data_IF_251189289965
#
_entry.id   IF_251189289965
#
_cell.length_a   1.000
_cell.length_b   1.000
_cell.length_c   1.000
_cell.angle_alpha   90.00
_cell.angle_beta   90.00
_cell.angle_gamma   90.00
#
_symmetry.space_group_name_H-M   'P 1'
#
loop_
_entity.id
_entity.type
_entity.pdbx_description
1 polymer ?
#
# COMPACT_ATOMS: atom_id res chain seq x y z
N UNK A 1 22.80 -70.32 17.26
CA UNK A 1 23.62 -69.82 17.23
C UNK A 1 24.38 -70.84 16.08
N UNK A 2 24.57 -70.04 14.82
CA UNK A 2 25.17 -70.50 13.76
C UNK A 2 26.62 -69.89 13.66
N UNK A 3 27.89 -71.28 13.33
CA UNK A 3 29.07 -70.83 13.04
C UNK A 3 29.77 -70.80 11.44
N UNK A 4 30.33 -70.04 11.39
CA UNK A 4 30.62 -69.94 9.85
C UNK A 4 31.49 -70.68 9.90
N UNK A 5 31.70 -71.02 8.11
CA UNK A 5 32.42 -72.27 8.02
C UNK A 5 33.46 -71.85 8.01
N UNK A 6 34.04 -70.72 8.14
CA UNK A 6 35.51 -70.74 8.97
C UNK A 6 36.10 -71.14 10.31
N UNK A 7 34.89 -71.20 11.38
CA UNK A 7 35.20 -70.97 12.56
C UNK A 7 35.35 -69.62 13.39
N UNK A 8 35.51 -68.61 12.70
CA UNK A 8 35.86 -67.19 13.06
C UNK A 8 35.21 -66.88 13.73
N UNK A 9 34.00 -66.70 13.59
CA UNK A 9 32.60 -66.14 14.34
C UNK A 9 31.95 -66.88 14.29
N UNK A 10 30.95 -66.83 15.42
CA UNK A 10 29.27 -67.10 15.88
C UNK A 10 28.45 -65.66 15.72
N UNK A 11 27.19 -66.70 14.58
CA UNK A 11 26.70 -65.53 14.53
C UNK A 11 24.89 -65.82 15.12
N UNK A 12 24.20 -65.06 15.37
CA UNK A 12 22.52 -65.47 15.58
C UNK A 12 21.85 -66.33 13.95
N UNK A 13 20.84 -66.85 15.04
CA UNK A 13 20.48 -67.64 13.74
C UNK A 13 19.36 -66.58 12.70
N UNK A 14 18.99 -65.49 12.92
CA UNK A 14 18.08 -64.69 12.34
C UNK A 14 19.59 -63.87 11.44
N UNK A 15 20.74 -63.86 11.39
CA UNK A 15 21.65 -63.23 10.72
C UNK A 15 22.21 -64.46 9.44
N UNK A 16 21.28 -65.34 8.86
CA UNK A 16 22.05 -66.55 8.48
C UNK A 16 20.66 -66.74 7.64
N UNK A 17 20.86 -66.51 5.88
CA UNK A 17 19.76 -66.93 4.72
C UNK A 17 18.81 -65.41 4.90
N UNK A 18 20.04 -64.47 5.44
CA UNK A 18 18.81 -62.83 5.65
C UNK A 18 19.61 -61.96 4.50
N UNK A 19 20.08 -62.58 3.37
CA UNK A 19 20.30 -61.80 2.65
C UNK A 19 21.61 -60.84 2.22
N UNK A 20 22.03 -61.17 3.65
CA UNK A 20 23.62 -60.20 4.00
C UNK A 20 24.93 -60.92 4.64
N UNK A 21 25.98 -60.67 3.62
CA UNK A 21 26.93 -61.65 3.82
C UNK A 21 27.14 -61.18 5.43
N UNK A 22 27.39 -61.71 6.54
CA UNK A 22 27.54 -61.79 8.32
C UNK A 22 28.78 -62.31 7.86
N UNK A 23 28.39 -63.38 7.72
CA UNK A 23 30.02 -64.17 7.51
C UNK A 23 31.82 -63.52 6.88
N UNK A 24 32.49 -63.52 7.16
CA UNK A 24 33.94 -62.60 6.49
C UNK A 24 33.89 -63.85 4.85
N UNK A 25 33.31 -65.26 5.13
CA UNK A 25 33.78 -66.21 3.89
C UNK A 25 32.14 -66.51 2.87
N UNK A 26 31.06 -65.65 3.61
CA UNK A 26 30.07 -65.95 3.50
C UNK A 26 29.00 -67.18 3.33
N UNK A 27 29.29 -67.87 4.17
CA UNK A 27 28.90 -69.14 4.74
C UNK A 27 27.32 -69.58 4.81
N UNK A 28 27.47 -68.14 5.55
CA UNK A 28 25.52 -67.50 5.88
C UNK A 28 24.67 -67.97 5.02
N UNK A 29 25.22 -67.16 3.85
CA UNK A 29 24.34 -67.38 2.67
C UNK A 29 23.96 -68.67 1.59
N UNK A 30 24.97 -69.18 1.44
CA UNK A 30 25.52 -70.22 0.36
C UNK A 30 24.94 -71.53 0.26
N UNK A 31 24.02 -71.77 1.60
CA UNK A 31 23.55 -72.91 1.80
C UNK A 31 22.09 -72.60 1.73
N UNK A 32 21.68 -71.34 1.61
CA UNK A 32 20.25 -70.79 1.58
C UNK A 32 19.14 -71.61 0.40
N UNK A 33 18.31 -72.10 0.24
CA UNK A 33 17.06 -72.75 -0.43
C UNK A 33 16.79 -71.71 -0.62
N UNK A 34 17.05 -70.78 -1.72
CA UNK A 34 15.79 -69.63 -2.16
C UNK A 34 14.62 -70.17 -2.85
N UNK A 35 13.88 -69.25 -3.02
CA UNK A 35 12.47 -69.96 -3.54
C UNK A 35 12.81 -69.12 -5.30
N UNK A 36 13.06 -70.07 -6.63
CA UNK A 36 13.51 -69.82 -7.48
C UNK A 36 12.38 -68.55 -8.39
N UNK A 37 11.07 -68.83 -7.67
CA UNK A 37 10.09 -68.05 -8.58
C UNK A 37 10.13 -66.78 -7.66
N UNK A 38 10.69 -65.74 -8.02
CA UNK A 38 10.35 -64.09 -7.78
C UNK A 38 9.19 -64.27 -8.47
N UNK A 39 8.07 -63.01 -7.71
CA UNK A 39 7.02 -62.29 -8.71
C UNK A 39 6.96 -61.01 -8.81
N UNK A 40 8.23 -60.83 -8.72
CA UNK A 40 8.63 -58.99 -8.25
C UNK A 40 10.10 -58.83 -9.26
N UNK A 41 10.75 -57.74 -8.13
CA UNK A 41 12.52 -57.31 -8.63
C UNK A 41 12.97 -58.31 -8.20
N UNK A 42 14.29 -59.47 -8.28
CA UNK A 42 15.20 -59.84 -8.22
C UNK A 42 16.72 -58.36 -7.55
N UNK A 43 16.85 -57.99 -6.85
CA UNK A 43 18.30 -57.78 -6.18
C UNK A 43 18.90 -58.15 -6.50
N UNK A 44 20.01 -57.94 -7.40
CA UNK A 44 21.36 -58.33 -7.44
C UNK A 44 22.31 -59.24 -6.38
N UNK A 45 21.98 -58.83 -5.25
CA UNK A 45 21.79 -60.59 -4.14
C UNK A 45 21.34 -61.44 -3.60
N UNK A 46 19.81 -61.38 -4.84
CA UNK A 46 19.27 -62.39 -4.67
C UNK A 46 18.22 -61.68 -3.95
N UNK A 47 18.04 -61.12 -3.12
CA UNK A 47 16.88 -60.76 -2.90
C UNK A 47 15.23 -60.58 -3.28
N UNK A 48 14.38 -60.88 -3.25
CA UNK A 48 13.20 -60.76 -3.85
C UNK A 48 12.26 -58.95 -3.28
N UNK A 49 12.20 -58.23 -3.82
CA UNK A 49 11.38 -57.36 -3.82
C UNK A 49 9.43 -57.55 -4.00
N UNK A 50 9.01 -56.86 -3.83
CA UNK A 50 7.50 -56.25 -4.70
C UNK A 50 8.22 -55.45 -6.16
N UNK A 51 7.05 -55.35 -7.05
CA UNK A 51 7.64 -54.48 -8.39
C UNK A 51 7.41 -52.85 -7.55
N UNK A 52 6.58 -52.80 -7.17
CA UNK A 52 6.37 -51.54 -6.52
C UNK A 52 7.49 -50.67 -5.13
N UNK A 53 8.07 -51.48 -5.33
CA UNK A 53 9.26 -51.45 -4.55
C UNK A 53 10.76 -51.39 -5.21
N UNK A 54 10.85 -50.86 -6.61
CA UNK A 54 11.44 -50.77 -7.50
C UNK A 54 11.32 -49.27 -7.47
N UNK A 55 13.11 -48.36 -7.54
CA UNK A 55 12.56 -46.95 -7.77
C UNK A 55 11.64 -46.10 -7.34
N UNK A 56 11.77 -46.61 -6.16
CA UNK A 56 10.21 -45.65 -4.81
C UNK A 56 11.46 -45.01 -3.65
N UNK A 57 12.69 -44.70 -4.14
CA UNK A 57 13.72 -43.66 -3.37
C UNK A 57 13.55 -44.51 -1.62
N UNK A 58 13.40 -45.79 -1.34
CA UNK A 58 13.66 -46.25 -0.43
C UNK A 58 14.62 -47.73 -0.31
N UNK A 59 15.27 -47.36 0.08
CA UNK A 59 16.38 -48.86 0.23
C UNK A 59 16.16 -50.18 0.45
N UNK A 60 14.63 -51.28 0.01
CA UNK A 60 14.72 -51.77 -0.34
C UNK A 60 15.35 -53.08 -0.56
N UNK A 61 16.31 -53.17 -1.33
CA UNK A 61 17.52 -53.91 -1.78
C UNK A 61 18.24 -53.60 -0.65
N UNK A 62 18.96 -54.65 0.18
CA UNK A 62 20.20 -54.60 0.86
C UNK A 62 21.59 -53.83 0.06
N UNK A 63 21.80 -54.31 -1.16
CA UNK A 63 23.20 -53.79 -2.17
C UNK A 63 22.44 -52.74 -2.95
N UNK A 64 21.78 -51.48 -3.04
CA UNK A 64 20.83 -50.68 -3.21
C UNK A 64 20.37 -50.77 -5.01
N UNK A 65 20.50 -52.19 -5.32
CA UNK A 65 19.86 -52.34 -6.69
C UNK A 65 18.90 -52.02 -7.58
N UNK A 66 17.59 -51.73 -6.63
CA UNK A 66 16.48 -51.34 -6.39
C UNK A 66 16.26 -50.15 -6.98
N UNK A 67 17.29 -49.08 -6.45
CA UNK A 67 17.40 -47.50 -6.82
C UNK A 67 18.32 -47.38 -7.88
N UNK A 68 19.20 -48.56 -9.12
CA UNK A 68 19.42 -48.59 -10.09
C UNK A 68 18.84 -48.32 -11.00
N UNK A 69 18.07 -47.13 -11.44
CA UNK A 69 17.47 -47.07 -12.53
C UNK A 69 16.92 -46.63 -13.74
N UNK A 70 18.24 -46.82 -14.14
CA UNK A 70 18.60 -45.97 -15.56
C UNK A 70 18.09 -46.71 -16.97
N UNK A 71 16.82 -47.03 -16.31
CA UNK A 71 16.04 -47.24 -17.82
C UNK A 71 14.57 -47.08 -17.34
N UNK A 72 14.05 -46.91 -15.59
CA UNK A 72 13.14 -46.91 -15.01
C UNK A 72 11.97 -45.78 -15.03
N UNK A 73 12.53 -44.34 -15.77
CA UNK A 73 11.63 -43.21 -15.77
C UNK A 73 10.73 -43.30 -16.19
N UNK A 74 10.03 -44.24 -17.03
CA UNK A 74 9.14 -43.71 -18.10
C UNK A 74 7.38 -44.29 -17.40
N UNK A 75 7.20 -45.52 -16.48
CA UNK A 75 6.20 -46.37 -16.21
C UNK A 75 5.32 -46.16 -14.93
N UNK A 76 5.01 -44.93 -13.98
CA UNK A 76 3.70 -45.07 -13.38
C UNK A 76 2.75 -43.56 -13.77
N UNK A 77 2.55 -43.15 -14.64
CA UNK A 77 1.04 -42.67 -14.80
C UNK A 77 0.53 -43.52 -16.16
N UNK A 78 -0.29 -44.42 -15.67
CA UNK A 78 -1.21 -45.20 -16.54
C UNK A 78 -1.85 -44.36 -17.56
N UNK A 79 -1.79 -44.09 -19.12
CA UNK A 79 -1.73 -43.82 -20.49
C UNK A 79 -3.60 -43.99 -19.95
N UNK A 80 -4.12 -43.29 -20.19
CA UNK A 80 -5.19 -42.89 -21.16
C UNK A 80 -5.50 -41.24 -20.71
N UNK A 81 -4.58 -40.89 -22.04
CA UNK A 81 -4.60 -39.43 -21.99
C UNK A 81 -3.09 -38.56 -21.73
N UNK A 82 -2.34 -39.39 -21.47
CA UNK A 82 -0.93 -38.42 -21.47
C UNK A 82 -0.91 -37.69 -23.02
N UNK A 83 -1.35 -36.03 -22.83
CA UNK A 83 -1.56 -35.11 -23.76
C UNK A 83 0.20 -34.66 -23.83
N UNK A 84 1.38 -34.85 -25.10
CA UNK A 84 2.54 -34.17 -25.00
C UNK A 84 2.22 -32.80 -24.98
N UNK A 85 2.98 -32.45 -24.08
CA UNK A 85 3.44 -30.82 -23.64
C UNK A 85 3.14 -29.85 -24.60
N UNK A 86 2.77 -28.62 -24.90
CA UNK A 86 2.40 -28.13 -23.87
C UNK A 86 0.75 -28.25 -23.67
N UNK A 87 0.50 -29.01 -22.63
CA UNK A 87 -0.67 -28.85 -21.98
C UNK A 87 -1.10 -28.40 -20.43
N UNK A 88 -2.37 -28.39 -20.40
CA UNK A 88 -3.33 -27.28 -19.19
C UNK A 88 -3.17 -28.84 -18.23
N UNK A 89 -3.23 -29.22 -17.10
CA UNK A 89 -3.55 -30.32 -15.93
C UNK A 89 -4.13 -29.39 -15.00
N UNK A 90 -5.51 -29.94 -14.68
CA UNK A 90 -6.68 -29.60 -13.88
C UNK A 90 -6.85 -30.17 -12.63
N UNK A 91 -6.61 -30.14 -11.34
CA UNK A 91 -7.18 -30.99 -10.24
C UNK A 91 -8.97 -30.82 -10.55
N UNK A 92 -9.48 -31.91 -10.67
CA UNK A 92 -11.39 -31.95 -10.58
C UNK A 92 -11.54 -32.02 -8.97
N UNK A 93 -13.31 -31.88 -8.45
CA UNK A 93 -14.40 -32.37 -8.38
C UNK A 93 -13.37 -33.53 -7.13
N UNK A 94 -12.91 -34.29 -7.32
CA UNK A 94 -12.88 -35.71 -6.29
C UNK A 94 -11.22 -35.96 -6.69
N UNK A 95 -10.37 -35.23 -6.75
CA UNK A 95 -8.83 -35.23 -7.45
C UNK A 95 -7.96 -35.69 -8.26
N UNK A 96 -9.20 -36.06 -9.37
CA UNK A 96 -8.51 -37.00 -11.02
C UNK A 96 -8.15 -35.53 -11.82
N UNK A 97 -7.04 -35.65 -12.43
CA UNK A 97 -6.11 -35.19 -13.11
C UNK A 97 -7.27 -34.60 -14.73
N UNK A 98 -7.31 -33.69 -14.88
CA UNK A 98 -7.65 -33.64 -15.91
C UNK A 98 -6.69 -32.42 -17.17
N UNK A 99 -6.81 -33.26 -18.26
CA UNK A 99 -5.77 -32.56 -19.35
C UNK A 99 -6.30 -32.00 -20.80
N UNK A 100 -5.75 -31.30 -20.84
CA UNK A 100 -6.50 -29.96 -22.03
C UNK A 100 -5.08 -29.43 -22.59
N UNK A 101 -4.93 -30.14 -23.74
CA UNK A 101 -3.56 -29.72 -25.13
C UNK A 101 -4.22 -28.41 -25.46
N UNK A 102 -2.65 -27.87 -25.03
CA UNK A 102 -2.60 -26.13 -25.41
C UNK A 102 -1.66 -26.07 -26.91
N UNK A 103 -2.21 -25.37 -27.38
CA UNK A 103 -1.11 -25.35 -28.91
C UNK A 103 0.00 -24.31 -28.54
N UNK A 104 1.26 -24.67 -29.15
CA UNK A 104 2.80 -24.38 -29.14
C UNK A 104 2.62 -22.60 -29.03
N UNK A 105 1.30 -21.58 -29.35
CA UNK A 105 1.95 -20.19 -29.67
C UNK A 105 0.64 -19.82 -28.16
N UNK A 106 0.10 -20.81 -27.79
CA UNK A 106 -0.75 -19.96 -26.70
C UNK A 106 -0.31 -20.15 -25.28
N UNK A 107 -0.43 -18.66 -24.35
CA UNK A 107 -0.04 -19.28 -23.15
C UNK A 107 -0.61 -19.52 -22.02
N UNK A 108 0.41 -20.23 -21.26
CA UNK A 108 -0.98 -20.99 -20.00
C UNK A 108 -1.68 -19.71 -19.07
N UNK A 109 -2.88 -20.63 -19.14
CA UNK A 109 -4.06 -19.93 -18.38
C UNK A 109 -3.25 -18.69 -16.75
N UNK A 110 -4.14 -17.50 -16.60
CA UNK A 110 -3.63 -16.61 -15.71
C UNK A 110 -3.68 -17.05 -14.45
N UNK A 111 -4.24 -18.77 -14.02
CA UNK A 111 -4.56 -19.28 -12.73
C UNK A 111 -3.38 -20.34 -12.80
N UNK A 112 -2.39 -20.68 -13.68
CA UNK A 112 -1.75 -22.09 -14.03
C UNK A 112 -0.10 -20.89 -14.10
N UNK A 113 1.01 -21.72 -13.76
CA UNK A 113 2.21 -21.50 -14.31
C UNK A 113 2.47 -22.41 -15.20
N UNK A 114 4.18 -22.26 -15.92
CA UNK A 114 4.49 -23.25 -16.51
C UNK A 114 5.75 -23.84 -16.02
N UNK A 115 6.19 -25.30 -16.27
CA UNK A 115 7.23 -25.47 -15.81
C UNK A 115 8.12 -25.35 -16.90
N UNK A 116 9.57 -25.19 -16.80
CA UNK A 116 10.31 -24.80 -17.70
C UNK A 116 10.94 -25.94 -17.99
N UNK A 117 11.52 -26.27 -19.19
CA UNK A 117 11.77 -25.44 -20.04
C UNK A 117 10.61 -25.24 -21.15
N UNK A 118 9.86 -26.35 -21.48
CA UNK A 118 8.53 -26.26 -22.18
C UNK A 118 7.25 -27.33 -21.63
N UNK A 119 7.20 -27.61 -20.29
CA UNK A 119 6.78 -28.59 -19.78
C UNK A 119 4.75 -27.99 -19.39
N UNK A 120 4.29 -29.02 -18.79
CA UNK A 120 2.87 -28.63 -18.31
C UNK A 120 2.64 -27.29 -17.63
N UNK A 121 1.53 -27.09 -18.06
CA UNK A 121 0.43 -25.55 -16.98
C UNK A 121 0.09 -26.42 -15.61
N UNK A 122 0.65 -26.00 -14.80
CA UNK A 122 0.11 -26.29 -13.06
C UNK A 122 -0.08 -25.35 -12.99
N UNK A 123 -1.25 -25.47 -11.92
CA UNK A 123 -2.26 -24.44 -11.16
C UNK A 123 -1.08 -23.90 -10.03
N UNK A 124 -1.52 -22.86 -9.65
CA UNK A 124 -0.21 -21.68 -9.24
C UNK A 124 -0.32 -22.36 -7.74
N UNK A 125 -1.49 -23.19 -6.93
CA UNK A 125 -1.49 -23.28 -5.89
C UNK A 125 -0.25 -25.09 -5.79
N UNK A 126 0.16 -25.28 -6.67
CA UNK A 126 1.38 -26.96 -6.33
C UNK A 126 2.45 -25.91 -6.39
N UNK A 127 2.72 -24.80 -6.77
CA UNK A 127 3.96 -24.29 -6.50
C UNK A 127 4.91 -24.07 -5.24
N UNK A 128 5.29 -24.72 -4.71
CA UNK A 128 6.12 -24.53 -3.24
C UNK A 128 5.40 -25.00 -2.25
N UNK A 129 4.48 -26.17 -2.47
CA UNK A 129 4.02 -27.05 -1.82
C UNK A 129 4.26 -28.06 -0.93
N UNK A 130 5.56 -28.57 -1.29
CA UNK A 130 6.81 -29.22 -0.67
C UNK A 130 6.56 -30.23 -1.16
N UNK A 131 5.87 -30.55 -2.65
CA UNK A 131 6.05 -31.51 -3.40
C UNK A 131 6.27 -31.64 -4.92
N UNK A 132 6.64 -32.71 -5.29
CA UNK A 132 7.45 -32.32 -6.80
C UNK A 132 6.51 -32.64 -7.63
N UNK A 133 5.69 -31.43 -8.18
CA UNK A 133 4.50 -31.89 -9.18
C UNK A 133 5.06 -31.51 -10.57
N UNK A 134 6.06 -31.00 -10.78
CA UNK A 134 6.73 -31.13 -12.33
C UNK A 134 7.85 -31.95 -12.19
N UNK A 135 7.65 -32.16 -13.98
CA UNK A 135 9.22 -32.78 -14.12
C UNK A 135 10.46 -32.89 -14.36
N UNK A 136 10.68 -31.77 -13.84
CA UNK A 136 11.98 -31.38 -13.24
C UNK A 136 11.94 -30.74 -12.33
N UNK A 137 11.33 -31.10 -11.58
CA UNK A 137 11.51 -30.49 -9.52
C UNK A 137 11.28 -29.03 -9.57
N UNK A 138 11.50 -28.38 -10.85
CA UNK A 138 11.00 -26.55 -10.66
C UNK A 138 10.30 -26.09 -9.95
N UNK A 139 9.48 -26.84 -9.56
CA UNK A 139 7.90 -25.84 -8.93
C UNK A 139 8.46 -25.68 -7.54
N UNK A 140 9.47 -26.63 -6.65
CA UNK A 140 10.10 -26.70 -5.36
C UNK A 140 11.51 -25.62 -5.69
N UNK A 141 11.95 -24.82 -6.44
CA UNK A 141 12.95 -24.49 -6.85
C UNK A 141 13.14 -22.76 -6.48
N UNK A 142 14.07 -22.08 -5.31
CA UNK A 142 14.00 -21.10 -5.04
C UNK A 142 12.11 -20.44 -4.29
N UNK A 143 11.73 -21.12 -3.43
CA UNK A 143 10.86 -20.81 -2.56
C UNK A 143 11.30 -19.87 -1.77
N UNK A 144 12.01 -19.25 -1.25
CA UNK A 144 12.48 -18.50 -0.34
C UNK A 144 12.48 -17.38 -0.92
N UNK A 145 12.87 -16.85 -2.01
CA UNK A 145 12.76 -15.58 -2.73
C UNK A 145 11.53 -15.47 -3.62
N UNK A 146 10.51 -16.72 -4.15
CA UNK A 146 9.74 -16.28 -4.43
C UNK A 146 8.13 -15.38 -3.54
N UNK A 147 7.86 -14.51 -4.16
CA UNK A 147 6.59 -13.48 -3.84
C UNK A 147 5.84 -13.75 -5.17
N UNK A 148 4.69 -13.96 -4.23
CA UNK A 148 3.46 -13.95 -5.17
C UNK A 148 2.55 -12.90 -5.57
N UNK A 149 3.24 -12.51 -7.24
CA UNK A 149 3.11 -11.03 -7.68
C UNK A 149 1.11 -11.30 -8.16
N UNK A 150 0.45 -10.67 -7.45
CA UNK A 150 -0.65 -10.72 -7.86
C UNK A 150 -1.78 -11.84 -7.44
N UNK A 151 -1.05 -12.85 -7.02
CA UNK A 151 -1.87 -13.85 -6.16
C UNK A 151 -2.11 -13.85 -4.67
N UNK A 152 -2.95 -14.59 -3.91
CA UNK A 152 -2.75 -14.96 -2.77
C UNK A 152 -2.10 -15.41 -1.68
N UNK A 153 -1.19 -15.03 -1.20
CA UNK A 153 -0.29 -15.84 -0.26
C UNK A 153 -1.18 -16.49 1.17
N UNK A 154 -0.34 -18.12 1.21
CA UNK A 154 -1.10 -18.75 2.01
C UNK A 154 -0.38 -18.37 3.70
N UNK A 155 -1.25 -17.68 4.98
CA UNK A 155 -0.35 -17.50 5.93
C UNK A 155 0.51 -18.63 6.55
N UNK A 156 1.13 -18.26 7.07
CA UNK A 156 2.59 -19.32 7.05
C UNK A 156 3.52 -20.37 6.16
N UNK A 157 3.04 -19.91 5.03
CA UNK A 157 3.28 -21.13 3.92
C UNK A 157 3.98 -20.06 2.51
N UNK A 158 4.66 -20.73 1.94
CA UNK A 158 4.88 -20.24 0.43
C UNK A 158 4.33 -20.86 -0.95
N UNK A 159 3.30 -20.94 -0.62
CA UNK A 159 1.96 -21.58 -1.35
C UNK A 159 1.03 -19.96 -2.04
N UNK A 160 1.27 -20.10 -2.85
CA UNK A 160 0.07 -18.81 -3.57
C UNK A 160 -1.06 -19.47 -4.32
N UNK A 161 -2.48 -18.50 -3.92
CA UNK A 161 -3.53 -19.16 -4.51
C UNK A 161 -4.26 -18.48 -5.58
N UNK A 162 -4.89 -19.18 -6.25
CA UNK A 162 -5.38 -17.57 -7.68
C UNK A 162 -6.53 -17.53 -6.93
N UNK A 163 -7.04 -16.36 -7.39
CA UNK A 163 -8.34 -15.42 -6.67
C UNK A 163 -9.81 -16.15 -7.38
N UNK A 164 -9.34 -17.19 -8.40
CA UNK A 164 -10.58 -18.25 -8.69
C UNK A 164 -10.77 -19.32 -7.94
N UNK A 165 -9.85 -19.56 -7.02
CA UNK A 165 -9.90 -20.61 -5.96
C UNK A 165 -9.77 -20.28 -4.46
N UNK A 166 -10.06 -19.12 -4.28
CA UNK A 166 -10.49 -18.89 -2.84
C UNK A 166 -12.11 -18.95 -3.01
N UNK A 167 -12.82 -19.45 -1.46
CA UNK A 167 -14.06 -19.44 -1.57
C UNK A 167 -14.42 -20.88 -2.31
N UNK A 168 -13.85 -21.80 -2.90
CA UNK A 168 -13.96 -22.21 -4.48
C UNK A 168 -14.49 -24.09 -3.25
N UNK A 169 -14.83 -23.75 -2.07
CA UNK A 169 -15.33 -25.22 -1.40
C UNK A 169 -13.78 -25.72 -1.57
N UNK A 170 -12.91 -26.01 -1.25
CA UNK A 170 -11.58 -26.65 -0.97
C UNK A 170 -10.20 -26.11 -0.84
N UNK A 171 -10.02 -26.69 0.61
CA UNK A 171 -8.93 -25.49 0.86
C UNK A 171 -7.16 -26.29 0.04
N UNK A 172 -7.09 -25.11 -0.79
CA UNK A 172 -5.54 -25.29 -1.16
C UNK A 172 -4.33 -24.50 -0.65
N UNK A 173 -4.57 -24.40 0.89
CA UNK A 173 -4.13 -23.46 2.03
C UNK A 173 -3.31 -24.65 3.07
N UNK A 174 -2.72 -24.79 2.81
CA UNK A 174 -2.05 -25.85 4.69
C UNK A 174 -3.22 -25.33 6.19
N UNK A 175 -3.00 -24.20 6.09
CA UNK A 175 -4.18 -23.43 6.85
C UNK A 175 -5.48 -23.19 6.72
N UNK A 176 -5.77 -23.66 5.75
CA UNK A 176 -7.09 -23.60 5.23
C UNK A 176 -7.49 -21.89 5.30
N UNK A 177 -7.21 -21.12 5.01
CA UNK A 177 -6.97 -20.10 5.43
C UNK A 177 -7.74 -19.15 4.02
N UNK A 178 -7.57 -20.15 2.92
CA UNK A 178 -8.61 -19.34 1.51
C UNK A 178 -10.15 -19.76 1.60
N UNK A 179 -10.29 -20.99 2.43
CA UNK A 179 -11.42 -20.82 2.74
C UNK A 179 -12.49 -20.50 4.01
N UNK A 180 -11.32 -20.11 5.08
CA UNK A 180 -11.63 -18.83 6.00
C UNK A 180 -12.35 -17.54 5.64
N UNK A 181 -13.11 -17.29 6.13
CA UNK A 181 -13.73 -16.07 5.98
C UNK A 181 -14.64 -16.02 4.16
N UNK A 182 -15.04 -16.87 3.88
CA UNK A 182 -16.02 -16.57 2.81
C UNK A 182 -17.51 -16.36 3.12
N UNK A 183 -17.67 -16.68 4.48
CA UNK A 183 -19.01 -15.97 4.91
C UNK A 183 -18.73 -14.34 5.19
N UNK A 184 -17.78 -13.73 5.28
CA UNK A 184 -17.72 -12.23 4.85
C UNK A 184 -18.55 -11.82 3.48
N UNK A 185 -19.86 -11.73 4.05
CA UNK A 185 -20.77 -10.42 3.03
C UNK A 185 -20.23 -9.63 3.36
N UNK A 186 -19.76 -8.66 2.32
CA UNK A 186 -19.51 -7.21 2.31
C UNK A 186 -20.66 -6.44 2.15
N UNK A 187 -20.72 -5.32 3.53
CA UNK A 187 -21.67 -4.49 3.77
C UNK A 187 -21.94 -4.10 2.05
N UNK A 188 -23.11 -3.34 2.27
CA UNK A 188 -23.94 -3.18 0.99
C UNK A 188 -22.94 -1.73 1.17
N UNK A 189 -22.70 -1.79 -0.65
CA UNK A 189 -21.79 -0.43 -1.05
C UNK A 189 -20.14 -0.31 -0.44
N UNK A 190 -19.79 -1.46 0.13
CA UNK A 190 -18.44 -1.77 0.43
C UNK A 190 -17.55 -2.85 -0.85
N UNK A 191 -16.76 -2.66 -1.47
CA UNK A 191 -15.68 -3.81 -2.25
C UNK A 191 -15.06 -4.28 -1.22
N UNK A 192 -14.91 -5.66 -0.99
CA UNK A 192 -14.00 -6.30 0.02
C UNK A 192 -12.91 -6.95 -1.05
N UNK A 193 -11.45 -6.92 -0.45
CA UNK A 193 -10.84 -8.14 -0.93
C UNK A 193 -9.80 -8.44 0.26
N UNK A 194 -10.41 -9.32 0.73
CA UNK A 194 -9.71 -9.82 2.06
C UNK A 194 -10.23 -9.07 3.51
N UNK A 195 -8.76 -8.74 3.51
CA UNK A 195 -8.77 -7.37 5.22
C UNK A 195 -8.77 -5.71 4.89
N UNK A 196 -9.25 -6.15 3.44
CA UNK A 196 -9.00 -4.70 2.79
C UNK A 196 -10.56 -4.15 2.64
N UNK A 197 -11.10 -3.22 2.70
CA UNK A 197 -12.41 -2.94 2.57
C UNK A 197 -12.35 -1.16 2.32
N UNK A 198 -13.29 -1.24 0.83
CA UNK A 198 -13.31 0.07 0.41
C UNK A 198 -14.54 0.60 0.26
N UNK A 199 -15.12 1.48 1.34
CA UNK A 199 -16.65 1.57 1.46
C UNK A 199 -17.08 3.00 1.05
N UNK A 200 -18.02 2.70 0.69
CA UNK A 200 -18.82 4.20 0.33
C UNK A 200 -20.44 4.60 1.25
N UNK A 201 -20.96 3.75 2.31
CA UNK A 201 -21.69 3.67 3.06
C UNK A 201 -20.92 2.65 4.65
N UNK A 202 -21.66 4.02 5.78
CA UNK A 202 -21.34 3.36 7.13
C UNK A 202 -21.78 2.11 7.72
N UNK A 203 -21.05 1.17 7.98
CA UNK A 203 -21.44 0.30 8.08
C UNK A 203 -21.07 -0.29 9.64
N UNK A 204 -21.41 -1.11 10.45
CA UNK A 204 -21.07 -1.73 11.48
C UNK A 204 -20.02 -2.11 11.72
N UNK A 205 -18.62 -1.55 12.11
CA UNK A 205 -17.29 -1.82 12.16
C UNK A 205 -17.59 -3.35 13.02
N UNK A 206 -17.86 -3.41 14.45
CA UNK A 206 -17.64 -4.59 15.26
C UNK A 206 -17.63 -6.22 14.89
N UNK A 207 -18.88 -6.26 13.45
CA UNK A 207 -19.15 -7.58 12.67
C UNK A 207 -17.88 -7.75 12.44
N UNK A 208 -16.48 -7.05 11.90
CA UNK A 208 -15.46 -7.19 11.20
C UNK A 208 -14.44 -6.73 12.05
N UNK A 209 -13.49 -7.81 13.22
CA UNK A 209 -12.67 -7.67 13.86
C UNK A 209 -11.27 -7.79 13.13
N UNK A 210 -11.30 -8.90 12.02
CA UNK A 210 -10.03 -8.57 11.33
C UNK A 210 -9.39 -7.21 10.38
N UNK A 211 -10.32 -6.74 9.96
CA UNK A 211 -10.31 -5.37 8.79
C UNK A 211 -8.45 -5.40 9.62
N UNK A 212 -7.37 -4.86 8.52
CA UNK A 212 -6.23 -3.96 8.59
C UNK A 212 -5.93 -2.84 7.69
N UNK A 213 -7.15 -2.84 6.68
CA UNK A 213 -6.71 -1.80 5.78
C UNK A 213 -8.65 -1.33 5.42
N UNK A 214 -9.00 -0.46 5.75
CA UNK A 214 -9.89 0.40 6.02
C UNK A 214 -10.10 1.82 4.46
N UNK A 215 -10.79 2.34 3.59
CA UNK A 215 -11.03 3.19 2.73
C UNK A 215 -12.39 3.81 2.91
N UNK A 216 -12.82 4.33 3.96
CA UNK A 216 -14.28 5.24 4.88
C UNK A 216 -14.23 6.62 3.47
N UNK A 217 -13.70 6.99 2.76
CA UNK A 217 -13.90 8.54 2.23
C UNK A 217 -15.20 8.72 1.76
N UNK A 218 -15.88 7.70 1.17
CA UNK A 218 -16.83 7.65 1.20
C UNK A 218 -18.05 7.97 1.67
N UNK A 219 -17.76 7.08 2.70
CA UNK A 219 -18.77 6.33 3.93
C UNK A 219 -19.46 7.07 4.94
N UNK A 220 -19.27 8.54 5.12
CA UNK A 220 -19.23 9.64 6.21
C UNK A 220 -19.11 8.76 7.67
N UNK A 221 -18.48 7.72 7.80
CA UNK A 221 -17.63 7.51 8.94
C UNK A 221 -16.48 8.57 9.74
N UNK A 222 -16.70 8.35 10.74
CA UNK A 222 -15.85 9.25 11.53
C UNK A 222 -14.67 8.50 12.62
N UNK A 223 -13.79 9.14 13.17
CA UNK A 223 -13.16 8.36 14.20
C UNK A 223 -13.69 7.09 15.15
N UNK A 224 -14.45 7.73 15.68
CA UNK A 224 -15.70 7.59 16.83
C UNK A 224 -16.83 6.28 16.22
N UNK A 225 -16.82 5.89 15.10
CA UNK A 225 -16.73 4.57 14.38
C UNK A 225 -16.01 3.64 14.15
N UNK A 226 -14.85 3.97 14.67
CA UNK A 226 -13.83 2.77 14.77
C UNK A 226 -13.68 2.32 16.04
N UNK A 227 -13.96 0.81 15.92
CA UNK A 227 -13.72 0.28 16.96
C UNK A 227 -12.70 -0.17 17.77
N UNK A 228 -12.48 0.86 19.20
CA UNK A 228 -11.18 0.57 19.52
C UNK A 228 -10.34 -0.94 19.93
N UNK A 229 -11.17 -2.08 19.87
CA UNK A 229 -10.76 -3.78 19.89
C UNK A 229 -10.27 -4.04 18.53
N UNK A 230 -9.80 -3.05 17.50
CA UNK A 230 -9.60 -3.54 16.13
C UNK A 230 -8.40 -2.80 15.24
N UNK A 231 -7.44 -3.69 15.15
CA UNK A 231 -5.99 -3.11 14.88
C UNK A 231 -5.97 -2.95 13.47
N UNK A 232 -6.89 -1.78 12.94
CA UNK A 232 -6.04 -1.34 11.70
C UNK A 232 -5.04 -1.13 11.65
N UNK A 233 -4.03 -0.87 10.58
CA UNK A 233 -2.78 -0.14 10.00
C UNK A 233 -2.95 0.36 8.83
N UNK A 234 -4.19 0.82 8.26
CA UNK A 234 -4.27 1.48 7.46
C UNK A 234 -5.95 2.38 7.32
N UNK A 235 -5.65 3.54 7.12
CA UNK A 235 -7.26 4.28 7.56
C UNK A 235 -7.16 5.26 6.58
N UNK A 236 -8.24 5.30 5.72
CA UNK A 236 -8.41 6.41 5.28
C UNK A 236 -10.01 7.27 5.63
N UNK A 237 -10.39 8.20 5.61
CA UNK A 237 -11.59 8.88 6.17
C UNK A 237 -12.00 9.84 5.95
N UNK A 238 -13.45 9.90 5.49
CA UNK A 238 -13.97 11.30 4.62
C UNK A 238 -14.15 12.74 5.50
N UNK A 239 -13.95 12.34 7.27
CA UNK A 239 -14.18 13.89 8.32
C UNK A 239 -13.74 13.31 9.49
N UNK A 240 -12.74 14.58 9.95
CA UNK A 240 -12.16 14.51 11.07
C UNK A 240 -12.73 15.65 11.75
N UNK A 241 -13.61 14.80 12.92
CA UNK A 241 -13.96 16.34 13.60
C UNK A 241 -14.08 15.76 15.40
N UNK A 242 -13.30 14.37 15.31
CA UNK A 242 -12.77 14.27 17.02
C UNK A 242 -11.87 13.78 17.55
N UNK A 243 -10.98 13.38 18.24
CA UNK A 243 -9.74 12.47 18.27
C UNK A 243 -10.17 11.38 18.59
N UNK A 244 -8.80 10.52 18.31
CA UNK A 244 -8.34 9.23 17.78
C UNK A 244 -7.89 8.71 19.27
N UNK A 245 -9.09 8.62 20.20
CA UNK A 245 -8.87 7.88 21.66
C UNK A 245 -8.32 6.40 21.45
N UNK A 246 -8.43 5.60 20.34
CA UNK A 246 -8.36 4.37 20.87
C UNK A 246 -7.74 3.49 19.95
N UNK A 247 -7.12 4.02 18.64
CA UNK A 247 -6.49 3.26 17.47
C UNK A 247 -4.77 3.29 17.69
N UNK A 248 -4.58 2.34 18.65
CA UNK A 248 -3.10 2.67 18.76
C UNK A 248 -2.23 1.99 17.86
N UNK A 249 -2.44 1.32 17.07
CA UNK A 249 -1.56 0.75 16.18
C UNK A 249 -1.60 1.10 14.91
N UNK A 250 -2.18 1.97 14.59
CA UNK A 250 -2.21 2.56 13.26
C UNK A 250 -1.51 3.04 12.92
N UNK A 251 -0.82 2.66 11.86
CA UNK A 251 0.20 2.87 11.29
C UNK A 251 0.68 4.71 9.66
N UNK A 252 -0.33 4.08 9.11
CA UNK A 252 -1.00 4.88 7.88
C UNK A 252 -2.42 5.79 8.15
N UNK A 253 -2.38 6.59 7.69
CA UNK A 253 -3.49 7.27 8.19
C UNK A 253 -3.49 8.77 6.94
N UNK A 254 -4.64 8.78 6.24
CA UNK A 254 -4.70 9.26 5.36
C UNK A 254 -6.16 10.00 5.56
N UNK A 255 -5.96 11.68 5.63
CA UNK A 255 -7.33 12.58 5.84
C UNK A 255 -7.09 13.11 4.46
N UNK A 256 -6.87 13.15 3.61
CA UNK A 256 -7.03 13.86 2.29
C UNK A 256 -8.21 13.63 1.60
N UNK A 257 -8.81 15.05 1.05
CA UNK A 257 -10.16 15.35 0.66
C UNK A 257 -11.38 15.08 2.01
N UNK A 258 -10.75 15.19 3.16
CA UNK A 258 -11.49 15.85 4.42
C UNK A 258 -11.99 17.30 4.34
N UNK A 259 -12.99 17.11 5.06
CA UNK A 259 -13.89 18.35 5.36
C UNK A 259 -13.03 18.53 7.17
N UNK A 260 -12.31 19.38 7.32
CA UNK A 260 -11.79 19.47 8.88
C UNK A 260 -12.59 20.26 9.57
N UNK A 261 -13.13 20.31 10.98
CA UNK A 261 -13.88 21.40 11.68
C UNK A 261 -13.65 21.30 12.97
N UNK A 262 -12.95 21.90 13.60
CA UNK A 262 -11.61 22.28 14.85
C UNK A 262 -10.85 21.00 14.69
N UNK A 263 -9.92 21.38 15.31
CA UNK A 263 -8.94 21.06 15.00
C UNK A 263 -8.75 20.90 16.50
N UNK A 264 -8.67 19.97 17.48
CA UNK A 264 -8.16 19.78 18.86
C UNK A 264 -6.74 19.50 19.03
N UNK A 265 -6.22 20.06 20.11
CA UNK A 265 -4.46 19.50 20.31
C UNK A 265 -4.61 17.59 20.92
N UNK A 266 -5.56 17.07 21.07
CA UNK A 266 -5.65 15.81 21.43
C UNK A 266 -5.82 14.50 20.15
N UNK A 267 -5.85 15.30 19.23
CA UNK A 267 -6.20 14.62 17.20
C UNK A 267 -5.23 13.37 17.40
N UNK A 268 -4.29 13.22 17.38
CA UNK A 268 -3.37 12.42 17.13
C UNK A 268 -2.17 12.15 17.95
N UNK A 269 -2.10 12.75 19.45
CA UNK A 269 -1.40 12.22 20.46
C UNK A 269 -1.41 10.92 20.63
N UNK A 270 -2.67 10.01 20.85
CA UNK A 270 -3.17 8.28 20.99
C UNK A 270 -2.61 7.69 19.83
N UNK A 271 -1.57 8.39 18.89
CA UNK A 271 -1.80 7.29 17.52
C UNK A 271 -0.15 7.07 17.77
N UNK A 272 0.03 5.97 18.73
CA UNK A 272 1.62 5.52 19.00
C UNK A 272 2.64 4.70 18.10
N UNK A 273 2.06 4.36 17.01
CA UNK A 273 2.60 3.65 15.91
C UNK A 273 2.55 4.43 14.71
N UNK A 274 1.80 5.67 14.31
CA UNK A 274 1.92 6.32 13.27
C UNK A 274 3.18 6.42 12.86
N UNK A 275 3.47 6.71 11.35
CA UNK A 275 4.67 6.46 10.55
C UNK A 275 4.59 7.54 9.44
N UNK A 276 3.03 7.52 8.55
CA UNK A 276 2.59 8.30 7.77
C UNK A 276 1.25 9.44 7.67
N UNK A 277 1.24 10.60 7.36
CA UNK A 277 0.21 11.12 7.73
C UNK A 277 0.04 11.43 6.26
N UNK A 278 -1.09 11.58 5.80
CA UNK A 278 -1.38 11.87 4.32
C UNK A 278 -2.89 13.35 4.89
N UNK A 279 -3.00 14.36 4.90
CA UNK A 279 -3.34 14.97 5.07
C UNK A 279 -3.82 16.41 3.83
N UNK A 280 -5.06 16.81 3.94
CA UNK A 280 -5.85 18.13 3.22
C UNK A 280 -4.89 19.22 3.42
N UNK A 281 -4.66 19.54 4.49
CA UNK A 281 -3.75 21.37 4.95
C UNK A 281 -2.50 20.54 5.62
N UNK A 282 -1.88 21.78 5.53
CA UNK A 282 -0.73 21.22 5.84
C UNK A 282 -0.73 21.63 7.52
N UNK A 283 -2.00 22.43 8.24
CA UNK A 283 -2.26 22.55 9.70
C UNK A 283 -1.99 21.41 10.53
N UNK A 284 -2.38 19.77 10.07
CA UNK A 284 -2.40 18.25 10.11
C UNK A 284 -1.08 18.48 10.81
N UNK A 285 0.08 18.68 9.71
CA UNK A 285 1.59 18.57 9.85
C UNK A 285 2.14 19.40 10.63
N UNK A 286 1.92 19.68 11.71
CA UNK A 286 2.28 20.35 12.72
C UNK A 286 2.56 19.93 13.86
N UNK A 287 4.04 20.28 14.37
CA UNK A 287 4.62 19.31 15.24
C UNK A 287 3.96 19.17 16.75
N UNK A 288 2.95 20.28 16.84
CA UNK A 288 2.00 20.64 18.11
C UNK A 288 0.99 19.15 18.58
N UNK A 289 0.46 18.96 17.05
CA UNK A 289 -0.40 17.91 16.46
C UNK A 289 0.15 16.95 16.71
N UNK A 290 1.34 16.39 16.21
CA UNK A 290 1.84 14.68 16.16
C UNK A 290 2.24 14.38 17.30
N UNK A 291 2.03 13.23 17.42
CA UNK A 291 2.66 12.00 18.45
C UNK A 291 3.66 12.45 18.91
N UNK A 292 4.44 12.51 19.94
CA UNK A 292 5.61 12.51 20.25
C UNK A 292 6.44 10.86 20.31
N UNK A 293 6.73 11.15 18.70
CA UNK A 293 7.14 9.28 18.26
C UNK A 293 8.70 9.54 18.72
N UNK A 294 9.96 8.47 18.97
CA UNK A 294 11.11 8.21 18.52
C UNK A 294 11.48 8.68 17.03
N UNK A 295 10.65 8.03 16.12
CA UNK A 295 10.93 8.18 14.95
C UNK A 295 10.11 9.17 14.29
N UNK A 296 10.75 10.60 13.56
CA UNK A 296 9.63 11.52 12.93
C UNK A 296 8.41 10.91 12.02
N UNK A 297 7.53 11.77 12.11
CA UNK A 297 6.31 11.07 10.91
C UNK A 297 6.17 11.83 9.97
N UNK A 298 6.20 11.23 8.88
CA UNK A 298 6.40 11.32 7.47
C UNK A 298 5.10 11.81 6.83
N UNK A 299 5.11 13.26 7.12
CA UNK A 299 3.61 14.13 7.00
C UNK A 299 3.58 14.56 5.64
N UNK A 300 2.93 14.20 4.61
CA UNK A 300 2.37 14.83 3.43
C UNK A 300 1.20 15.63 3.18
N UNK A 301 1.38 16.91 3.09
CA UNK A 301 0.82 17.90 2.65
C UNK A 301 0.97 19.02 1.93
N UNK A 302 -0.45 19.06 0.91
CA UNK A 302 -0.19 20.84 0.56
C UNK A 302 0.01 22.24 1.21
N UNK A 303 1.61 22.37 0.87
CA UNK A 303 2.12 23.45 1.88
C UNK A 303 0.82 24.94 1.65
N UNK A 304 0.82 25.72 2.26
CA UNK A 304 0.56 27.13 2.25
C UNK A 304 1.58 27.91 1.94
N UNK A 305 2.04 29.00 0.64
CA UNK A 305 2.77 29.78 0.71
C UNK A 305 3.00 31.28 1.70
N UNK A 306 1.86 31.49 2.75
CA UNK A 306 1.44 32.40 3.44
C UNK A 306 1.73 32.10 5.00
N UNK A 307 1.16 30.85 5.48
CA UNK A 307 1.00 30.80 6.25
C UNK A 307 2.17 29.48 7.18
N UNK A 308 1.91 29.65 8.34
CA UNK A 308 2.77 28.66 9.25
C UNK A 308 2.15 27.82 9.93
N UNK A 309 2.63 27.01 11.04
CA UNK A 309 1.95 26.24 12.23
C UNK A 309 1.82 27.53 13.24
N UNK A 310 2.92 28.16 13.26
CA UNK A 310 3.28 28.96 14.30
C UNK A 310 2.67 30.58 14.01
N UNK A 311 2.70 30.76 13.13
CA UNK A 311 2.72 32.43 12.61
C UNK A 311 2.02 32.48 11.21
N UNK A 312 0.82 33.90 11.22
CA UNK A 312 0.35 34.20 10.01
C UNK A 312 0.83 34.43 8.72
N UNK A 313 2.50 35.13 8.77
CA UNK A 313 3.29 35.27 8.12
C UNK A 313 4.61 34.74 8.03
N UNK A 314 4.54 33.60 7.19
CA UNK A 314 5.72 31.98 7.28
C UNK A 314 6.83 32.65 7.74
N UNK A 315 7.54 33.57 7.05
CA UNK A 315 8.60 34.55 7.07
C UNK A 315 8.90 35.99 7.43
N UNK A 316 10.09 35.96 8.37
CA UNK A 316 10.57 37.10 8.86
C UNK A 316 10.77 38.23 7.67
N UNK A 317 10.98 37.62 6.33
CA UNK A 317 11.15 38.62 5.34
C UNK A 317 9.75 39.62 4.92
N UNK A 318 8.80 38.39 4.68
CA UNK A 318 7.24 38.93 4.63
C UNK A 318 6.74 39.86 5.62
N UNK A 319 6.92 39.60 6.90
CA UNK A 319 6.60 40.02 7.93
C UNK A 319 7.02 41.73 7.88
N UNK A 320 8.87 41.84 7.80
CA UNK A 320 9.03 43.03 7.53
C UNK A 320 8.90 43.91 6.02
N UNK A 321 8.60 43.30 5.37
CA UNK A 321 7.78 43.91 3.80
C UNK A 321 6.47 44.66 4.17
N UNK A 322 5.61 43.78 5.07
CA UNK A 322 4.64 44.51 5.69
C UNK A 322 4.56 45.45 6.20
N UNK A 323 5.39 46.00 7.37
CA UNK A 323 5.43 46.58 7.72
C UNK A 323 6.52 48.06 6.78
N UNK A 324 6.87 47.50 6.09
CA UNK A 324 7.64 48.69 5.26
C UNK A 324 6.76 48.99 4.15
N UNK A 325 6.00 48.31 3.80
CA UNK A 325 4.93 49.27 2.36
C UNK A 325 3.44 49.62 3.60
N UNK A 326 3.59 49.26 4.51
CA UNK A 326 2.63 50.24 5.80
C UNK A 326 3.08 51.55 5.73
N UNK A 327 4.37 51.79 6.11
CA UNK A 327 4.98 52.93 6.19
C UNK A 327 4.69 53.93 5.30
N UNK A 328 5.49 52.97 4.09
CA UNK A 328 5.55 53.93 2.74
C UNK A 328 4.14 54.66 2.43
N UNK A 329 3.00 53.85 2.52
CA UNK A 329 1.75 53.93 2.17
C UNK A 329 1.19 54.97 3.09
N UNK A 330 1.36 54.87 4.11
CA UNK A 330 0.72 55.59 5.34
C UNK A 330 1.34 56.91 5.30
N UNK A 331 2.78 57.08 4.60
CA UNK A 331 3.02 58.86 4.87
C UNK A 331 3.35 59.60 3.18
N UNK A 332 3.88 58.32 2.51
CA UNK A 332 3.74 58.55 1.26
C UNK A 332 2.63 58.92 0.40
N UNK A 333 1.30 58.47 0.41
CA UNK A 333 0.23 58.62 -0.61
C UNK A 333 -0.47 59.51 0.40
N UNK A 334 -0.24 59.94 1.70
CA UNK A 334 -1.15 61.41 2.11
C UNK A 334 -0.49 62.41 2.05
N UNK A 335 0.99 62.33 2.35
CA UNK A 335 1.54 63.54 1.65
C UNK A 335 1.48 64.13 -0.20
N UNK A 336 1.43 63.02 -0.60
CA UNK A 336 1.30 63.30 -2.35
C UNK A 336 -0.47 63.87 -2.19
N UNK A 337 -1.33 63.47 -1.67
CA UNK A 337 -3.25 63.72 -1.72
C UNK A 337 -2.90 65.66 -1.33
N UNK A 338 -2.25 65.50 -0.01
CA UNK A 338 -1.90 67.25 0.56
C UNK A 338 -1.50 68.06 -0.50
N UNK A 339 -0.41 67.32 -1.24
CA UNK A 339 0.82 68.44 -1.84
C UNK A 339 -0.28 68.72 -3.44
N UNK A 340 -1.27 67.66 -3.34
CA UNK A 340 -2.07 67.75 -5.03
C UNK A 340 -2.91 68.41 -4.59
N UNK A 341 -4.19 68.60 -3.78
CA UNK A 341 -4.74 69.67 -3.21
C UNK A 341 -4.51 70.79 -3.16
N UNK A 342 -3.40 70.96 -2.47
CA UNK A 342 -2.82 72.35 -2.73
C UNK A 342 -2.67 72.73 -3.53
N UNK A 343 -1.96 72.26 -4.48
CA UNK A 343 -1.62 72.97 -6.02
C UNK A 343 -2.88 72.96 -6.65
N UNK A 344 -3.74 72.10 -6.63
CA UNK A 344 -5.26 72.34 -7.64
C UNK A 344 -5.74 73.72 -6.77
N UNK A 345 -5.72 74.22 -5.83
CA UNK A 345 -6.34 75.31 -5.48
C UNK A 345 -5.70 76.46 -6.36
N UNK A 346 -4.71 76.69 -7.30
CA UNK A 346 -4.22 77.57 -8.11
C UNK A 346 -5.19 77.00 -9.70
N UNK A 347 -4.85 75.86 -9.79
CA UNK A 347 -5.39 75.69 -11.15
C UNK A 347 -7.04 75.28 -11.27
N UNK A 348 -7.57 75.32 -13.14
CA UNK A 348 -8.72 74.17 -12.78
C UNK A 348 -8.38 72.90 -12.90
N UNK A 349 -9.10 72.10 -12.04
CA UNK A 349 -8.72 70.47 -12.35
C UNK A 349 -9.47 70.08 -13.42
N UNK A 350 -7.97 69.18 -13.79
CA UNK A 350 -8.51 68.38 -14.44
C UNK A 350 -8.53 66.88 -14.46
N UNK A 351 -9.30 65.81 -15.60
CA UNK A 351 -10.14 64.76 -14.98
C UNK A 351 -8.51 63.77 -14.65
N UNK A 352 -7.29 63.83 -15.31
CA UNK A 352 -5.94 63.46 -14.95
C UNK A 352 -5.34 63.64 -12.89
N UNK A 353 -6.22 64.98 -12.58
CA UNK A 353 -5.14 64.84 -10.95
C UNK A 353 -6.59 64.51 -10.80
N UNK A 354 -7.90 64.41 -10.57
CA UNK A 354 -8.62 63.65 -9.78
C UNK A 354 -8.72 62.55 -9.95
N UNK A 355 -7.94 61.47 -11.27
CA UNK A 355 -8.07 59.73 -11.39
C UNK A 355 -6.47 59.96 -10.18
N UNK A 356 -5.61 60.25 -10.35
CA UNK A 356 -4.46 60.50 -9.29
C UNK A 356 -4.73 60.54 -7.85
N UNK A 357 -5.41 61.40 -7.27
CA UNK A 357 -6.01 61.57 -6.19
C UNK A 357 -6.73 60.21 -6.17
N UNK A 358 -7.69 60.02 -6.32
CA UNK A 358 -8.47 58.66 -6.46
C UNK A 358 -7.65 57.22 -6.22
N UNK A 359 -6.19 57.73 -7.52
CA UNK A 359 -5.37 55.89 -7.01
C UNK A 359 -4.34 56.48 -5.67
N UNK A 360 -3.98 57.36 -5.10
CA UNK A 360 -3.43 57.40 -4.00
C UNK A 360 -4.53 57.38 -2.69
N UNK A 361 -5.58 57.58 -3.11
CA UNK A 361 -6.87 56.91 -1.85
C UNK A 361 -6.69 55.61 -1.39
N UNK A 362 -6.97 54.82 -2.72
CA UNK A 362 -7.07 53.61 -3.22
C UNK A 362 -5.55 52.72 -2.31
N UNK A 363 -4.59 53.56 -2.55
CA UNK A 363 -3.34 53.18 -2.10
C UNK A 363 -2.97 53.23 -0.41
N UNK A 364 -4.11 54.27 0.34
CA UNK A 364 -4.14 54.33 1.66
C UNK A 364 -4.97 53.28 2.22
N UNK A 365 -6.19 52.79 1.18
CA UNK A 365 -6.93 51.55 2.06
C UNK A 365 -5.83 50.28 1.68
N UNK A 366 -4.90 50.42 0.85
CA UNK A 366 -3.66 49.07 0.85
C UNK A 366 -2.92 49.70 2.19
N UNK A 367 -3.04 50.54 2.40
CA UNK A 367 -2.30 50.61 3.72
C UNK A 367 -2.97 50.38 4.79
N UNK A 368 -3.99 50.50 4.83
CA UNK A 368 -5.01 50.16 6.25
C UNK A 368 -4.88 48.75 6.79
N UNK A 369 -5.31 47.76 5.01
CA UNK A 369 -5.25 46.30 4.86
C UNK A 369 -4.22 46.27 6.24
N UNK A 370 -2.61 46.36 5.14
CA UNK A 370 -1.13 45.98 5.40
C UNK A 370 -1.37 46.14 6.86
N UNK A 371 -1.92 47.19 8.05
CA UNK A 371 -1.82 47.53 8.99
C UNK A 371 -2.92 46.24 9.99
N UNK A 372 -4.00 45.87 9.34
CA UNK A 372 -4.25 44.73 10.22
C UNK A 372 -3.55 43.70 9.71
N UNK A 373 -3.55 43.37 9.30
CA UNK A 373 -2.55 42.08 8.53
C UNK A 373 -1.55 41.72 9.63
N UNK A 374 -0.45 42.90 9.55
CA UNK A 374 0.85 43.28 10.46
C UNK A 374 0.47 43.06 12.01
N UNK A 375 -0.48 43.49 12.13
CA UNK A 375 -1.01 43.54 13.78
C UNK A 375 -1.47 42.54 13.99
N UNK A 376 -2.39 41.67 12.97
CA UNK A 376 -2.51 40.19 13.43
C UNK A 376 -1.44 39.48 13.52
N UNK A 377 -0.18 39.46 12.89
CA UNK A 377 0.27 38.60 13.06
C UNK A 377 1.61 38.78 14.11
N UNK A 378 1.36 40.13 14.67
CA UNK A 378 2.03 40.36 16.02
C UNK A 378 1.36 39.74 17.13
N UNK A 379 0.32 39.74 17.05
CA UNK A 379 -1.16 39.23 18.26
C UNK A 379 -1.47 37.89 18.20
N UNK A 380 -1.01 37.33 16.84
CA UNK A 380 -1.34 35.35 16.76
C UNK A 380 0.44 34.94 16.57
N UNK A 381 1.33 35.54 16.97
CA UNK A 381 2.36 35.18 16.75
C UNK A 381 2.67 33.82 17.36
N UNK A 382 3.75 33.11 16.98
CA UNK A 382 3.30 31.88 17.92
C UNK A 382 2.22 30.70 18.25
N UNK A 383 1.31 31.22 18.15
CA UNK A 383 0.11 30.50 18.43
C UNK A 383 -1.24 30.89 17.57
N UNK A 384 -0.46 30.60 16.22
CA UNK A 384 -1.35 30.96 14.85
C UNK A 384 -2.71 29.97 14.95
N UNK A 385 -1.84 28.69 15.20
CA UNK A 385 -2.66 27.15 14.74
C UNK A 385 -3.93 27.47 15.18
N UNK A 386 -3.94 28.10 17.07
CA UNK A 386 -5.19 27.67 17.73
C UNK A 386 -6.12 28.87 17.21
N UNK A 387 -6.13 30.16 16.65
CA UNK A 387 -6.72 31.33 16.99
C UNK A 387 -6.85 31.82 16.03
N UNK A 388 -6.73 30.81 14.60
CA UNK A 388 -7.01 30.96 12.84
C UNK A 388 -8.12 30.76 12.86
N UNK A 389 -9.38 30.24 13.19
CA UNK A 389 -11.07 29.64 13.31
C UNK A 389 -11.57 31.37 13.53
N UNK A 390 -11.13 31.32 14.66
CA UNK A 390 -11.25 33.01 15.43
C UNK A 390 -11.10 34.27 14.42
N UNK A 391 -9.98 34.02 13.90
CA UNK A 391 -9.54 35.06 13.39
C UNK A 391 -9.96 35.10 11.96
N UNK A 392 -10.37 34.11 11.31
CA UNK A 392 -10.40 34.09 9.70
C UNK A 392 -12.44 34.10 9.90
N UNK A 393 -13.29 34.00 10.86
CA UNK A 393 -14.21 34.10 10.98
C UNK A 393 -14.81 35.26 11.56
N UNK A 394 -13.76 36.07 12.31
CA UNK A 394 -13.95 37.38 12.63
C UNK A 394 -14.08 38.60 11.81
N UNK A 395 -14.76 39.51 12.24
CA UNK A 395 -15.10 40.45 11.61
C UNK A 395 -13.92 41.64 10.95
N UNK A 396 -12.97 42.04 11.63
CA UNK A 396 -11.89 42.21 11.44
C UNK A 396 -11.02 41.88 10.33
N UNK A 397 -10.98 40.19 10.08
CA UNK A 397 -10.76 39.48 8.89
C UNK A 397 -11.30 39.97 7.95
N UNK A 398 -12.44 39.79 8.04
CA UNK A 398 -13.73 39.64 6.75
C UNK A 398 -14.00 41.63 6.11
N UNK A 399 -13.39 42.49 7.01
CA UNK A 399 -13.31 43.82 6.89
C UNK A 399 -11.98 44.19 5.79
N UNK A 400 -10.97 43.31 6.43
CA UNK A 400 -9.86 44.03 6.08
C UNK A 400 -10.00 42.81 4.44
N UNK A 401 -10.31 41.72 4.26
CA UNK A 401 -11.07 41.12 2.72
C UNK A 401 -11.52 41.79 1.70
N UNK A 402 -12.22 42.71 2.55
CA UNK A 402 -13.16 43.71 1.79
C UNK A 402 -12.65 45.03 1.37
N UNK A 403 -11.66 45.42 2.34
CA UNK A 403 -10.49 46.65 2.03
C UNK A 403 -9.98 46.51 0.84
N UNK A 404 -9.17 45.33 1.14
CA UNK A 404 -8.02 44.72 -0.24
C UNK A 404 -8.77 44.58 -1.43
N UNK A 405 -10.03 43.76 -1.50
CA UNK A 405 -10.88 43.96 -2.81
C UNK A 405 -10.94 44.95 -3.31
N UNK A 406 -11.38 45.69 -2.17
CA UNK A 406 -12.16 47.34 -3.02
C UNK A 406 -10.63 48.13 -3.71
N UNK A 407 -9.61 48.06 -2.61
CA UNK A 407 -8.81 49.02 -3.09
C UNK A 407 -8.03 48.28 -4.41
N UNK A 408 -7.90 46.83 -4.64
CA UNK A 408 -7.25 46.19 -5.66
C UNK A 408 -8.20 47.01 -6.89
N UNK A 409 -9.41 46.62 -6.96
CA UNK A 409 -10.55 46.93 -8.06
C UNK A 409 -10.22 48.40 -8.29
N UNK A 410 -10.30 49.34 -7.13
CA UNK A 410 -10.02 50.65 -7.47
C UNK A 410 -9.11 50.97 -8.07
N UNK A 411 -7.79 50.85 -7.23
CA UNK A 411 -6.44 51.36 -8.31
C UNK A 411 -6.20 50.54 -9.64
N UNK A 412 -6.46 48.93 -10.34
CA UNK A 412 -7.01 48.77 -11.54
C UNK A 412 -7.66 49.66 -11.92
N UNK A 413 -8.81 50.09 -12.07
CA UNK A 413 -9.89 50.61 -12.70
C UNK A 413 -9.05 51.95 -12.86
N UNK A 414 -8.45 52.71 -11.99
CA UNK A 414 -8.01 53.73 -12.38
C UNK A 414 -6.79 53.77 -13.26
N UNK A 415 -6.09 52.74 -12.44
CA UNK A 415 -4.87 52.85 -13.85
C UNK A 415 -5.63 52.93 -15.07
N UNK A 416 -6.60 51.97 -15.42
CA UNK A 416 -7.19 51.68 -16.88
C UNK A 416 -7.09 52.73 -17.35
N UNK A 417 -8.41 53.38 -16.38
CA UNK A 417 -9.06 54.78 -17.14
C UNK A 417 -6.99 55.88 -17.28
N UNK A 418 -6.27 56.09 -16.77
CA UNK A 418 -5.58 56.95 -16.71
C UNK A 418 -4.67 56.07 -17.93
N UNK A 419 -3.94 55.38 -18.33
CA UNK A 419 -3.97 54.82 -19.44
C UNK A 419 -4.73 55.04 -21.13
N UNK A 420 -5.98 55.05 -21.11
CA UNK A 420 -6.99 55.18 -21.76
C UNK A 420 -6.58 56.53 -22.30
N UNK A 421 -6.78 57.63 -21.22
CA UNK A 421 -6.98 59.13 -21.62
C UNK A 421 -5.76 59.15 -22.28
N UNK A 422 -4.81 58.47 -21.67
CA UNK A 422 -3.26 58.91 -22.58
C UNK A 422 -2.99 58.33 -24.14
N UNK A 423 -3.61 57.25 -24.08
CA UNK A 423 -3.71 56.37 -25.42
C UNK A 423 -4.30 56.86 -26.28
N UNK A 424 -5.64 57.46 -25.80
CA UNK A 424 -6.37 58.31 -27.03
C UNK A 424 -5.82 59.64 -26.84
N UNK A 425 -4.74 60.44 -26.11
CA UNK A 425 -4.19 61.58 -26.17
C UNK A 425 -3.27 61.72 -27.10
N UNK A 426 -2.28 60.59 -27.34
CA UNK A 426 -1.15 60.29 -28.14
C UNK A 426 -1.90 59.76 -29.33
N UNK A 427 -3.03 59.19 -29.61
CA UNK A 427 -3.72 58.48 -30.68
C UNK A 427 -4.30 59.52 -31.95
N UNK A 428 -4.91 60.69 -31.09
CA UNK A 428 -5.78 61.69 -31.81
C UNK A 428 -4.61 62.76 -32.10
N UNK A 429 -2.93 62.67 -31.78
CA UNK A 429 -1.91 63.56 -32.01
C UNK A 429 -1.41 63.60 -33.33
N UNK A 430 -1.88 62.31 -33.83
CA UNK A 430 -1.09 61.64 -35.20
C UNK A 430 -2.63 61.49 -36.18
N UNK A 431 -2.89 62.63 -37.04
CA UNK A 431 -3.57 62.11 -37.90
C UNK A 431 -3.01 62.17 -38.87
N UNK A 432 -3.14 60.37 -39.75
CA UNK A 432 -2.66 60.28 -41.17
C UNK A 432 -2.99 61.48 -42.16
#
# INVERSE_FOLDING_TARGET
MFLCSDQTQTLHYTLVCDFKQDCNDGSDETFCTRSQTCDGFQCQNGQCIPHDKLCDVENDCWDVSDEDCDQFREWYVSLTNHIDPPAVVNFDKDGNLTYKALSAFESCPETHFRCPPDGYCLPVYVRCNGVYDCPNREDEANCQVYTCPGFYRCRASTVCVHVDHMCDGRPQCPQHDDELFCDLRCPLDCLCQGLAFVCSTAFNMKNFPAIRYLDARGSGMTASDISPSINIIWLCLASCNESFYNTRDLTHLDLRGTRIRGIHNDTFKNLNSLKTLYASSYKLCCQELLPDLDDEVLCSAPGDIFSSCENLLRSMNTFVLVWILYAVSFVGNPYCIMYCVVRQKEKVVSLFDALMINLQASDCLAGIYMLVIGTADVVYRERYLWYEETWTGGWLCQMAGFVSWMCADVSTLTLAVVITERLLFYGFQFPV
#
